data_IF_670855278191
#
_entry.id   IF_670855278191
#
_cell.length_a   1.000
_cell.length_b   1.000
_cell.length_c   1.000
_cell.angle_alpha   90.00
_cell.angle_beta   90.00
_cell.angle_gamma   90.00
#
_symmetry.space_group_name_H-M   'P 1'
#
loop_
_entity.id
_entity.type
_entity.pdbx_description
1 polymer ?
#
# COMPACT_ATOMS: atom_id res chain seq x y z
N UNK A 1 -20.89 -16.57 -4.68
CA UNK A 1 -20.16 -16.66 -5.70
C UNK A 1 -20.73 -16.29 -7.07
N UNK A 2 -20.62 -15.41 -7.79
CA UNK A 2 -21.24 -15.02 -8.99
C UNK A 2 -21.07 -14.97 -10.21
N UNK A 3 -21.50 -15.64 -11.41
CA UNK A 3 -21.49 -16.29 -12.83
C UNK A 3 -21.90 -15.06 -13.71
N UNK A 4 -21.23 -14.21 -13.75
CA UNK A 4 -21.59 -12.78 -15.00
C UNK A 4 -21.94 -13.45 -16.25
N UNK A 5 -21.87 -15.05 -16.63
CA UNK A 5 -22.10 -15.52 -18.16
C UNK A 5 -23.74 -16.39 -17.63
N UNK A 6 -23.89 -16.88 -16.44
CA UNK A 6 -24.81 -17.87 -16.29
C UNK A 6 -26.09 -16.53 -15.53
N UNK A 7 -26.06 -15.29 -14.78
CA UNK A 7 -26.13 -14.46 -14.19
C UNK A 7 -27.24 -14.75 -12.86
N UNK A 8 -26.60 -16.09 -12.00
CA UNK A 8 -26.71 -16.25 -10.91
C UNK A 8 -25.44 -16.70 -10.24
N UNK A 9 -25.69 -16.93 -8.78
CA UNK A 9 -25.30 -17.53 -7.45
C UNK A 9 -24.66 -18.97 -7.99
N UNK A 10 -23.11 -19.02 -7.84
CA UNK A 10 -23.15 -20.55 -8.21
C UNK A 10 -22.71 -20.98 -6.69
N UNK A 11 -23.12 -22.40 -6.61
CA UNK A 11 -23.02 -22.82 -5.19
C UNK A 11 -21.66 -23.12 -5.10
N UNK A 12 -20.78 -24.14 -3.53
CA UNK A 12 -20.00 -24.46 -3.40
C UNK A 12 -19.75 -25.62 -4.23
N UNK A 13 -20.45 -26.23 -4.49
CA UNK A 13 -19.92 -27.46 -5.30
C UNK A 13 -19.40 -27.35 -6.92
N UNK A 14 -20.30 -26.28 -7.45
CA UNK A 14 -19.88 -26.06 -8.85
C UNK A 14 -18.52 -25.30 -8.68
N UNK A 15 -18.30 -24.70 -7.94
CA UNK A 15 -17.04 -24.31 -7.57
C UNK A 15 -15.62 -24.71 -7.82
N UNK A 16 -15.87 -26.35 -7.27
CA UNK A 16 -15.03 -27.04 -6.95
C UNK A 16 -14.91 -27.95 -7.88
N UNK A 17 -15.88 -27.89 -8.87
CA UNK A 17 -15.33 -28.88 -10.34
C UNK A 17 -14.11 -29.00 -10.26
N UNK A 18 -13.72 -29.64 -11.30
CA UNK A 18 -12.61 -29.88 -12.22
C UNK A 18 -12.29 -28.55 -13.29
N UNK A 19 -11.84 -27.78 -13.71
CA UNK A 19 -11.20 -27.25 -14.72
C UNK A 19 -11.94 -25.80 -14.30
N UNK A 20 -12.66 -25.53 -12.99
CA UNK A 20 -12.76 -24.07 -12.58
C UNK A 20 -11.81 -23.14 -12.45
N UNK A 21 -11.24 -23.62 -11.78
CA UNK A 21 -9.81 -22.76 -11.27
C UNK A 21 -8.71 -23.19 -11.87
N UNK A 22 -8.41 -21.89 -12.76
CA UNK A 22 -7.49 -21.80 -13.46
C UNK A 22 -6.35 -20.78 -13.62
N UNK A 23 -5.20 -21.06 -13.37
CA UNK A 23 -3.99 -20.38 -13.96
C UNK A 23 -4.31 -19.00 -15.01
N UNK A 24 -4.42 -17.85 -14.19
CA UNK A 24 -4.93 -16.77 -14.97
C UNK A 24 -3.61 -15.73 -14.64
N UNK A 25 -3.55 -14.54 -15.69
CA UNK A 25 -2.68 -13.51 -15.33
C UNK A 25 -3.49 -12.02 -15.19
N UNK A 26 -3.37 -11.96 -14.19
CA UNK A 26 -3.94 -10.98 -13.24
C UNK A 26 -3.15 -9.38 -13.64
N UNK A 27 -3.58 -8.09 -13.36
CA UNK A 27 -2.72 -7.17 -13.40
C UNK A 27 -3.11 -6.82 -11.87
N UNK A 28 -2.28 -6.83 -11.29
CA UNK A 28 -1.67 -6.18 -9.98
C UNK A 28 -1.25 -4.75 -9.79
N UNK A 29 -2.10 -4.26 -8.83
CA UNK A 29 -1.49 -2.59 -7.97
C UNK A 29 -1.60 -2.05 -6.85
N UNK A 30 -0.43 -1.41 -6.22
CA UNK A 30 -0.64 -0.62 -5.29
C UNK A 30 -0.88 0.49 -5.46
N UNK A 31 -2.40 0.54 -4.57
CA UNK A 31 -2.95 1.73 -4.36
C UNK A 31 -2.49 2.98 -3.04
N UNK A 32 -1.92 4.49 -3.37
CA UNK A 32 -1.73 4.62 -2.50
C UNK A 32 -3.32 5.58 -1.83
N UNK A 33 -3.18 5.56 -0.78
CA UNK A 33 -4.67 6.19 0.25
C UNK A 33 -3.97 7.17 0.74
N UNK A 34 -3.78 8.28 0.88
CA UNK A 34 -3.81 9.84 1.53
C UNK A 34 -4.60 10.01 3.13
N UNK A 35 -3.33 9.73 3.94
CA UNK A 35 -3.81 9.83 5.42
C UNK A 35 -4.63 11.37 5.34
N UNK A 36 -5.58 11.27 6.56
CA UNK A 36 -6.44 12.93 6.93
C UNK A 36 -5.79 13.41 7.39
N UNK A 37 -4.68 14.80 7.82
CA UNK A 37 -3.87 15.02 8.88
C UNK A 37 -4.61 15.20 10.43
N UNK A 38 -5.76 15.55 10.36
CA UNK A 38 -6.88 15.71 11.22
C UNK A 38 -6.91 14.24 12.56
N UNK A 39 -7.07 13.17 11.48
CA UNK A 39 -7.26 11.75 12.26
C UNK A 39 -5.55 10.91 12.27
N UNK A 40 -4.57 11.58 12.04
CA UNK A 40 -3.31 11.11 12.37
C UNK A 40 -2.91 11.69 13.95
N UNK A 41 -2.68 10.13 14.36
CA UNK A 41 -1.74 10.44 15.63
C UNK A 41 -1.02 11.00 15.70
N UNK A 42 -0.19 11.37 17.44
CA UNK A 42 0.77 12.35 17.64
C UNK A 42 1.96 11.63 16.71
N UNK A 43 2.19 10.66 17.32
CA UNK A 43 3.45 9.97 16.58
C UNK A 43 3.95 10.29 14.65
N UNK A 44 2.65 10.52 14.12
CA UNK A 44 2.71 10.62 12.76
C UNK A 44 2.38 12.10 12.63
N UNK A 45 1.78 12.57 12.93
CA UNK A 45 1.62 14.03 12.97
C UNK A 45 2.03 15.07 12.28
N UNK A 46 3.73 15.43 12.46
CA UNK A 46 4.82 15.57 12.22
C UNK A 46 5.22 15.34 11.23
N UNK A 47 5.59 14.27 10.15
CA UNK A 47 5.98 13.67 9.32
C UNK A 47 5.39 14.48 8.21
N UNK A 48 4.53 15.06 7.90
CA UNK A 48 4.15 15.57 6.65
C UNK A 48 3.27 14.51 5.99
N UNK A 49 2.60 14.80 4.96
CA UNK A 49 1.77 13.95 3.62
C UNK A 49 1.94 12.45 3.95
N UNK A 50 0.80 12.09 4.55
CA UNK A 50 1.17 10.06 4.86
C UNK A 50 -0.01 9.92 4.03
N UNK A 51 0.71 8.59 3.19
CA UNK A 51 0.20 8.10 2.18
C UNK A 51 0.06 5.97 2.94
N UNK A 52 -0.94 5.69 2.59
CA UNK A 52 -1.16 4.48 2.95
C UNK A 52 -1.00 3.15 2.19
N UNK A 53 -0.68 2.47 1.61
CA UNK A 53 -0.26 1.81 0.42
C UNK A 53 -0.93 0.85 0.94
N UNK A 54 -1.57 -0.13 0.17
CA UNK A 54 -2.79 -1.69 -0.23
C UNK A 54 -2.30 -1.72 -1.74
N UNK A 55 -2.14 -3.05 -1.62
CA UNK A 55 -1.71 -3.66 -2.55
C UNK A 55 -3.08 -4.93 -3.39
N UNK A 56 -3.83 -4.90 -4.42
CA UNK A 56 -5.00 -5.57 -5.06
C UNK A 56 -4.71 -6.21 -6.24
N UNK A 57 -5.17 -7.42 -6.31
CA UNK A 57 -5.23 -7.94 -8.19
C UNK A 57 -6.60 -7.37 -8.69
N UNK A 58 -7.51 -6.87 -7.77
CA UNK A 58 -8.56 -6.39 -8.42
C UNK A 58 -8.94 -4.98 -8.80
N UNK A 59 -7.88 -4.45 -9.57
CA UNK A 59 -8.06 -2.64 -9.25
C UNK A 59 -9.72 -1.89 -9.43
N UNK A 60 -10.45 -2.97 -10.69
CA UNK A 60 -11.74 -2.28 -10.45
C UNK A 60 -12.48 -2.57 -9.07
N UNK A 61 -12.30 -2.72 -8.35
CA UNK A 61 -12.87 -2.75 -6.61
C UNK A 61 -12.44 -1.40 -6.00
N UNK A 62 -11.83 -0.58 -6.61
CA UNK A 62 -10.67 0.56 -5.68
C UNK A 62 -11.88 1.95 -6.11
N UNK A 63 -12.52 1.88 -6.91
CA UNK A 63 -13.89 3.17 -6.68
C UNK A 63 -14.80 3.25 -5.81
N UNK A 64 -15.00 1.54 -5.34
CA UNK A 64 -16.00 1.02 -4.48
C UNK A 64 -15.22 0.41 -2.57
N UNK A 65 -14.08 1.61 -2.97
CA UNK A 65 -13.13 0.85 -1.70
C UNK A 65 -14.18 2.07 -0.09
N UNK A 66 -14.56 0.66 1.16
CA UNK A 66 -14.92 1.62 2.18
C UNK A 66 -13.90 1.93 3.36
N UNK A 67 -13.11 1.10 3.30
CA UNK A 67 -11.96 0.73 3.94
C UNK A 67 -10.91 0.81 3.97
N UNK A 68 -9.56 0.45 4.84
CA UNK A 68 -8.64 -0.58 4.74
C UNK A 68 -8.24 -1.24 5.59
N UNK A 69 -8.12 -2.28 5.93
CA UNK A 69 -8.01 -3.11 7.09
C UNK A 69 -6.78 -3.41 7.03
N UNK A 70 -6.62 -3.31 8.87
CA UNK A 70 -4.74 -3.51 9.25
C UNK A 70 -4.58 -4.73 10.34
N UNK A 71 -3.82 -5.51 10.42
CA UNK A 71 -3.52 -6.72 11.41
C UNK A 71 -3.29 -6.22 12.49
N UNK A 72 -3.77 -6.28 13.40
CA UNK A 72 -3.42 -5.67 14.86
C UNK A 72 -2.29 -5.85 15.71
N UNK A 73 -1.57 -6.79 15.24
CA UNK A 73 -0.48 -7.81 15.78
C UNK A 73 0.76 -7.74 14.76
N UNK A 74 0.34 -7.07 13.42
CA UNK A 74 1.32 -7.08 12.07
C UNK A 74 2.38 -5.95 12.73
N UNK A 75 3.54 -6.21 12.40
CA UNK A 75 4.43 -4.32 12.63
C UNK A 75 4.32 -3.89 10.81
N UNK A 76 4.20 -2.20 11.41
CA UNK A 76 4.01 -1.44 10.02
C UNK A 76 5.26 -0.40 10.29
N UNK A 77 5.42 0.38 9.17
CA UNK A 77 6.55 0.99 9.14
C UNK A 77 6.60 1.88 8.19
N UNK A 78 7.15 3.34 8.57
CA UNK A 78 6.54 4.42 7.96
C UNK A 78 8.14 4.58 7.18
N UNK A 79 7.82 4.79 5.99
CA UNK A 79 9.00 5.19 4.97
C UNK A 79 9.07 6.15 4.05
N UNK A 80 9.87 7.19 4.31
CA UNK A 80 10.04 8.58 3.63
C UNK A 80 10.98 8.16 2.10
N UNK A 81 10.30 8.56 1.46
CA UNK A 81 11.03 8.40 -0.56
C UNK A 81 10.29 9.12 -1.18
N UNK A 82 10.81 9.03 -2.66
CA UNK A 82 10.41 9.81 -3.40
C UNK A 82 9.58 9.26 -4.43
N UNK A 83 8.07 9.97 -5.36
CA UNK A 83 7.35 9.57 -5.82
C UNK A 83 7.93 9.10 -7.16
N UNK A 84 8.37 7.41 -7.79
CA UNK A 84 9.06 7.54 -9.40
C UNK A 84 8.39 8.41 -10.05
N UNK A 85 7.35 8.59 -10.48
CA UNK A 85 6.56 9.19 -11.22
C UNK A 85 6.84 10.77 -11.09
N UNK A 86 6.55 11.02 -9.96
CA UNK A 86 6.17 12.68 -9.72
C UNK A 86 7.89 13.40 -9.65
N UNK A 87 8.89 12.56 -8.81
CA UNK A 87 10.13 12.77 -7.88
C UNK A 87 9.55 13.46 -6.72
N UNK A 88 8.45 13.89 -6.73
CA UNK A 88 7.95 14.19 -4.96
C UNK A 88 8.68 13.32 -3.92
N UNK A 89 9.14 13.97 -3.03
CA UNK A 89 9.08 13.41 -1.57
C UNK A 89 7.57 12.94 -1.30
N UNK A 90 7.59 11.57 -0.40
CA UNK A 90 6.59 10.98 -0.43
C UNK A 90 6.58 10.45 0.85
N UNK A 91 5.46 9.97 2.17
CA UNK A 91 5.79 9.54 3.13
C UNK A 91 4.87 8.22 3.38
N UNK A 92 5.30 7.08 3.13
CA UNK A 92 3.69 6.01 2.48
C UNK A 92 3.97 4.67 4.09
N UNK A 93 3.19 4.16 4.78
CA UNK A 93 2.86 3.23 5.43
C UNK A 93 2.60 1.49 4.91
N UNK A 94 3.36 0.78 5.30
CA UNK A 94 3.41 -0.44 4.89
C UNK A 94 4.02 -1.05 5.89
N UNK A 95 3.28 -2.71 5.71
CA UNK A 95 3.73 -3.67 6.62
C UNK A 95 5.70 -4.13 6.43
N UNK A 96 6.23 -4.19 7.62
CA UNK A 96 7.77 -4.42 7.64
C UNK A 96 7.99 -5.74 6.73
N UNK A 97 7.40 -6.51 6.63
CA UNK A 97 7.76 -7.53 5.85
C UNK A 97 7.86 -7.89 4.75
N UNK A 98 6.83 -6.54 3.94
CA UNK A 98 6.50 -6.44 2.55
C UNK A 98 7.71 -4.95 1.71
N UNK A 99 8.24 -4.49 2.78
CA UNK A 99 9.56 -3.24 2.36
C UNK A 99 10.51 -3.94 1.45
N UNK A 100 10.89 -5.02 1.42
CA UNK A 100 11.65 -5.38 0.82
C UNK A 100 11.30 -5.88 -0.83
N UNK A 101 10.10 -6.26 -0.89
CA UNK A 101 9.01 -6.65 -1.90
C UNK A 101 8.41 -5.42 -2.69
N UNK A 102 8.03 -4.63 -1.88
CA UNK A 102 7.67 -2.76 -2.37
C UNK A 102 8.91 -2.04 -3.02
N UNK A 103 9.96 -1.93 -2.77
CA UNK A 103 11.33 -1.34 -2.74
C UNK A 103 12.07 -2.50 -3.68
N UNK A 104 11.47 -2.89 -3.92
CA UNK A 104 13.21 -3.67 -5.00
C UNK A 104 13.45 -3.27 -5.85
N UNK A 105 14.63 -3.71 -6.28
CA UNK A 105 15.10 -3.25 -7.64
C UNK A 105 16.13 -1.80 -8.08
N UNK A 106 14.64 -0.73 -8.22
CA UNK A 106 15.06 0.65 -8.58
C UNK A 106 15.08 1.34 -7.14
N UNK A 107 14.94 1.17 -5.93
CA UNK A 107 15.08 1.58 -4.77
C UNK A 107 15.98 1.44 -3.74
N UNK A 108 17.22 1.82 -3.01
CA UNK A 108 17.71 1.87 -2.55
C UNK A 108 17.69 1.98 -0.99
N UNK A 109 17.77 1.12 -0.21
CA UNK A 109 17.81 1.26 1.25
C UNK A 109 18.83 2.06 1.93
N UNK A 110 18.98 3.72 2.34
CA UNK A 110 19.50 4.61 3.30
C UNK A 110 19.25 4.63 4.59
N UNK A 111 20.59 4.52 5.23
CA UNK A 111 20.04 4.88 6.93
C UNK A 111 20.10 5.72 7.34
N UNK A 112 20.32 7.16 6.57
CA UNK A 112 20.72 8.42 7.48
C UNK A 112 20.10 9.05 6.63
N UNK A 113 18.66 10.03 7.17
CA UNK A 113 17.99 11.21 6.47
C UNK A 113 18.76 12.27 5.47
N UNK A 114 20.15 12.64 5.55
CA UNK A 114 21.04 13.43 5.10
C UNK A 114 21.24 12.71 3.49
N UNK A 115 21.64 11.51 3.12
CA UNK A 115 21.17 10.71 2.18
C UNK A 115 20.43 10.85 1.13
N UNK A 116 19.07 10.78 2.13
CA UNK A 116 17.91 11.03 1.23
C UNK A 116 17.81 12.14 0.47
N UNK A 117 17.84 13.56 1.04
CA UNK A 117 17.71 15.00 0.25
C UNK A 117 18.89 14.90 -0.26
N UNK A 118 20.16 14.35 -0.38
CA UNK A 118 20.66 14.11 -1.44
C UNK A 118 20.17 13.45 -3.31
N UNK A 119 19.52 12.93 -2.99
CA UNK A 119 18.58 12.54 -4.11
C UNK A 119 18.14 13.43 -5.42
N UNK A 120 18.70 13.71 -6.23
CA UNK A 120 18.26 14.57 -7.74
C UNK A 120 16.96 14.00 -8.58
N UNK A 121 16.48 14.60 -9.02
CA UNK A 121 15.51 14.22 -9.92
C UNK A 121 15.97 13.71 -10.99
N UNK A 122 16.27 12.07 -11.56
CA UNK A 122 16.49 11.32 -12.57
C UNK A 122 17.56 10.64 -12.25
N UNK A 123 18.18 10.52 -11.10
CA UNK A 123 18.88 9.09 -10.37
C UNK A 123 18.36 7.91 -10.83
N UNK A 124 18.74 6.87 -11.32
CA UNK A 124 18.32 5.61 -11.34
C UNK A 124 17.99 4.76 -10.43
N UNK A 125 18.23 5.43 -8.77
CA UNK A 125 17.68 4.54 -7.93
C UNK A 125 17.67 5.91 -6.75
N UNK A 126 16.20 5.23 -6.37
CA UNK A 126 15.39 6.21 -5.50
C UNK A 126 15.63 5.84 -3.67
N UNK A 127 16.33 6.67 -3.22
CA UNK A 127 16.26 6.22 -2.31
C UNK A 127 15.21 5.95 -1.13
N UNK A 128 15.47 5.25 0.11
CA UNK A 128 14.25 5.09 0.79
C UNK A 128 14.87 4.83 2.12
N UNK A 129 13.97 5.79 3.08
CA UNK A 129 14.03 5.97 4.71
C UNK A 129 13.32 5.33 5.46
N UNK A 130 13.91 4.34 6.36
CA UNK A 130 12.67 3.76 7.59
C UNK A 130 12.80 4.40 8.88
N UNK A 131 11.24 5.80 8.89
CA UNK A 131 11.94 6.53 9.35
C UNK A 131 11.21 6.21 11.08
N UNK A 132 9.69 5.13 11.26
CA UNK A 132 9.59 4.69 12.45
C UNK A 132 8.88 3.24 12.06
N UNK A 133 8.63 2.54 13.02
CA UNK A 133 8.05 1.09 13.56
C UNK A 133 7.09 1.04 14.43
N UNK A 134 6.20 0.56 14.18
CA UNK A 134 4.40 0.50 15.18
C UNK A 134 4.03 -0.57 14.56
N UNK A 135 2.95 -0.90 15.64
CA UNK A 135 1.83 -1.93 15.82
C UNK A 135 0.74 -1.79 14.79
N UNK A 136 0.06 -2.71 14.35
CA UNK A 136 -1.35 -2.14 13.28
C UNK A 136 -2.08 -1.83 14.26
N UNK A 137 -2.70 -2.15 15.78
CA UNK A 137 -3.29 -1.27 16.53
C UNK A 137 -3.11 0.00 16.58
N UNK A 138 -2.12 0.92 16.31
CA UNK A 138 -1.47 2.14 16.32
C UNK A 138 -2.36 2.64 15.12
N UNK A 139 -3.06 2.28 14.30
CA UNK A 139 -3.22 2.72 12.81
C UNK A 139 -4.61 2.54 13.10
N UNK A 140 -5.22 1.85 13.81
CA UNK A 140 -6.80 1.56 13.42
C UNK A 140 -7.63 2.76 14.06
N UNK A 141 -8.61 3.07 13.62
CA UNK A 141 -9.46 4.19 13.79
C UNK A 141 -9.18 5.67 12.31
N UNK A 142 -7.63 5.24 12.22
CA UNK A 142 -6.89 6.73 11.18
C UNK A 142 -8.21 7.07 9.94
N UNK A 143 -8.96 7.73 10.41
CA UNK A 143 -9.44 8.57 8.12
C UNK A 143 -8.26 8.85 6.93
N UNK A 144 -8.76 8.15 5.85
CA UNK A 144 -8.42 8.87 5.12
C UNK A 144 -8.87 9.24 3.73
N UNK A 145 -8.79 10.14 2.83
CA UNK A 145 -9.39 10.75 1.54
C UNK A 145 -9.77 9.26 0.78
N UNK A 146 -11.09 9.16 0.42
CA UNK A 146 -10.99 8.55 -0.64
C UNK A 146 -10.72 8.74 -1.95
N UNK A 147 -10.51 7.85 -2.61
CA UNK A 147 -9.52 8.01 -3.88
C UNK A 147 -10.65 8.74 -5.06
N UNK A 148 -11.99 8.78 -5.36
CA UNK A 148 -12.97 9.16 -5.81
C UNK A 148 -13.52 9.81 -5.00
#
# INVERSE_FOLDING_TARGET
>A
PYSPKAGTGLSSHELNQPGTYQDVTDTTVVAQFKAKEDALPDFLKNEGTIYFLAWTTTPWTLPSNTALTVGPKIDYVLVETYNQYTFEPINVVLAKSLVNNQFDGKFKRVETKPELLDYKSGDKKIPYYVVKEFKGKDLVGITYEQLL
#
